data_IF_434453046675
#
_entry.id   IF_434453046675
#
_cell.length_a   1.000
_cell.length_b   1.000
_cell.length_c   1.000
_cell.angle_alpha   90.00
_cell.angle_beta   90.00
_cell.angle_gamma   90.00
#
_symmetry.space_group_name_H-M   'P 1'
#
loop_
_entity.id
_entity.type
_entity.pdbx_description
1 polymer ?
#
# COMPACT_ATOMS: atom_id res chain seq x y z
N UNK A 1 -61.63 14.97 -1.92
CA UNK A 1 -62.07 15.75 -3.09
C UNK A 1 -60.18 16.82 -3.62
N UNK A 2 -59.46 17.02 -4.41
CA UNK A 2 -58.02 17.55 -4.93
C UNK A 2 -57.47 16.80 -5.01
N UNK A 3 -57.02 15.82 -5.69
CA UNK A 3 -56.47 16.47 -7.39
C UNK A 3 -55.24 17.40 -7.11
N UNK A 4 -54.24 17.36 -7.86
CA UNK A 4 -53.50 17.53 -8.52
C UNK A 4 -52.44 16.81 -8.88
N UNK A 5 -52.27 16.99 -10.02
CA UNK A 5 -51.69 15.99 -11.31
C UNK A 5 -50.39 17.13 -12.39
N UNK A 6 -49.26 16.75 -12.45
CA UNK A 6 -48.53 16.57 -13.39
C UNK A 6 -47.79 18.09 -13.55
N UNK A 7 -46.60 18.61 -14.25
CA UNK A 7 -45.49 17.72 -15.46
C UNK A 7 -44.02 18.02 -14.99
N UNK A 8 -43.64 16.80 -16.06
CA UNK A 8 -41.98 16.93 -16.72
C UNK A 8 -42.00 18.33 -16.51
N UNK A 9 -40.53 18.00 -16.13
CA UNK A 9 -39.51 19.32 -17.18
C UNK A 9 -37.98 18.05 -17.26
N UNK A 10 -37.71 18.38 -18.45
CA UNK A 10 -36.25 17.70 -19.18
C UNK A 10 -35.34 19.08 -19.00
N UNK A 11 -34.08 19.10 -18.69
CA UNK A 11 -33.17 20.06 -18.99
C UNK A 11 -31.50 19.52 -19.11
N UNK A 12 -31.08 18.79 -20.29
CA UNK A 12 -29.96 18.54 -20.49
C UNK A 12 -28.85 20.07 -20.27
N UNK A 13 -27.87 19.35 -19.65
CA UNK A 13 -26.70 20.61 -19.83
C UNK A 13 -25.81 19.48 -19.94
N UNK A 14 -24.66 19.17 -20.73
CA UNK A 14 -23.42 18.36 -21.14
C UNK A 14 -22.22 19.43 -20.54
N UNK A 15 -21.61 19.28 -19.89
CA UNK A 15 -19.81 20.23 -19.91
C UNK A 15 -19.11 19.41 -19.86
N UNK A 16 -18.06 18.69 -21.45
CA UNK A 16 -16.96 18.32 -21.05
C UNK A 16 -15.86 18.99 -20.79
N UNK A 17 -15.40 18.32 -19.69
CA UNK A 17 -14.31 19.24 -18.90
C UNK A 17 -12.44 18.63 -20.41
N UNK A 18 -12.30 19.41 -21.18
CA UNK A 18 -10.62 19.91 -21.60
C UNK A 18 -9.77 19.51 -20.64
N UNK A 19 -8.73 17.99 -21.03
CA UNK A 19 -7.99 17.95 -21.22
C UNK A 19 -6.77 18.85 -21.77
N UNK A 20 -5.83 19.24 -21.45
CA UNK A 20 -5.17 19.96 -22.79
C UNK A 20 -3.83 18.59 -23.09
N UNK A 21 -4.46 18.10 -24.12
CA UNK A 21 -2.98 17.80 -25.31
C UNK A 21 -1.65 18.50 -25.46
N UNK A 22 -0.39 18.52 -25.14
CA UNK A 22 0.67 18.71 -25.65
C UNK A 22 1.21 18.03 -26.74
N UNK A 23 0.81 18.33 -28.33
CA UNK A 23 1.69 17.87 -28.75
C UNK A 23 2.07 18.82 -30.14
N UNK A 24 3.05 18.52 -30.75
CA UNK A 24 3.77 19.23 -31.91
C UNK A 24 5.01 20.29 -31.46
N UNK A 25 6.04 20.63 -32.34
CA UNK A 25 6.51 19.68 -32.82
C UNK A 25 7.83 21.13 -33.07
N UNK A 26 9.04 20.25 -33.23
CA UNK A 26 10.13 21.22 -33.80
C UNK A 26 11.06 20.65 -34.79
N UNK A 27 10.92 20.78 -36.28
CA UNK A 27 11.37 20.42 -37.01
C UNK A 27 12.72 21.09 -37.55
N UNK A 28 12.84 20.44 -38.62
CA UNK A 28 14.52 21.28 -39.69
C UNK A 28 15.92 20.77 -38.89
N UNK A 29 16.64 19.77 -39.36
CA UNK A 29 16.71 19.68 -40.87
C UNK A 29 18.01 20.38 -41.07
N UNK A 30 19.03 19.96 -41.90
CA UNK A 30 20.27 20.04 -42.39
C UNK A 30 21.55 19.51 -42.22
N UNK A 31 22.19 18.77 -43.73
CA UNK A 31 22.88 18.40 -44.39
C UNK A 31 24.49 18.17 -43.65
N UNK A 32 24.87 17.18 -44.31
CA UNK A 32 26.24 17.24 -44.37
C UNK A 32 27.61 17.43 -44.30
N UNK A 33 28.52 16.34 -43.55
CA UNK A 33 29.68 16.94 -43.89
C UNK A 33 30.72 15.93 -43.59
N UNK A 34 31.21 15.16 -44.71
CA UNK A 34 33.16 14.53 -44.60
C UNK A 34 33.18 13.12 -43.79
N UNK A 35 33.42 12.20 -44.47
CA UNK A 35 34.48 11.22 -44.48
C UNK A 35 35.67 11.70 -43.82
N UNK A 36 36.16 10.85 -42.72
CA UNK A 36 37.79 10.52 -42.43
C UNK A 36 38.02 9.37 -42.64
N UNK A 37 38.70 8.60 -43.48
CA UNK A 37 39.14 7.15 -43.18
C UNK A 37 40.51 7.64 -42.74
N UNK A 38 40.68 6.18 -41.86
CA UNK A 38 42.40 5.39 -41.70
C UNK A 38 42.24 4.73 -39.84
N UNK A 39 42.54 4.08 -40.07
CA UNK A 39 43.69 3.06 -40.90
C UNK A 39 43.90 1.86 -39.64
N UNK A 40 44.10 0.35 -40.54
CA UNK A 40 44.62 -0.45 -40.00
C UNK A 40 45.99 -0.65 -39.41
N UNK A 41 45.77 -1.15 -38.05
CA UNK A 41 46.93 -1.78 -37.44
C UNK A 41 46.86 -3.33 -36.73
N UNK A 42 47.10 -3.82 -37.15
CA UNK A 42 47.51 -5.33 -36.80
C UNK A 42 48.25 -4.68 -35.41
N UNK A 43 47.95 -5.79 -33.78
CA UNK A 43 49.30 -6.95 -33.65
C UNK A 43 48.22 -8.08 -32.50
N UNK A 44 48.71 -9.36 -32.68
CA UNK A 44 48.80 -9.95 -31.59
C UNK A 44 47.59 -10.82 -31.17
N UNK A 45 47.33 -11.43 -31.63
CA UNK A 45 47.02 -13.26 -31.16
C UNK A 45 47.89 -13.44 -29.58
N UNK A 46 47.01 -13.44 -28.80
CA UNK A 46 47.37 -14.30 -27.39
C UNK A 46 46.38 -14.89 -27.09
N UNK A 47 46.24 -16.37 -27.34
CA UNK A 47 45.24 -17.19 -26.89
C UNK A 47 45.58 -17.44 -25.38
N UNK A 48 45.08 -17.18 -24.28
CA UNK A 48 45.70 -18.07 -22.77
C UNK A 48 44.31 -17.79 -22.61
N UNK A 49 43.17 -18.61 -21.84
CA UNK A 49 42.03 -18.56 -20.76
C UNK A 49 41.17 -18.02 -20.90
N UNK A 50 40.29 -18.59 -21.17
CA UNK A 50 38.97 -18.72 -21.39
C UNK A 50 38.58 -19.23 -20.08
N UNK A 51 38.21 -18.65 -19.06
CA UNK A 51 37.80 -19.28 -17.65
C UNK A 51 37.44 -18.49 -16.41
N UNK A 52 35.62 -18.19 -17.06
CA UNK A 52 35.45 -17.37 -16.06
C UNK A 52 34.28 -15.96 -16.35
N UNK A 53 33.96 -16.62 -17.48
CA UNK A 53 32.59 -15.80 -17.89
C UNK A 53 30.81 -16.23 -18.30
N UNK A 54 30.97 -17.40 -17.77
CA UNK A 54 29.92 -18.38 -18.40
C UNK A 54 29.08 -18.66 -16.96
N UNK A 55 29.28 -18.01 -16.06
CA UNK A 55 28.50 -18.03 -14.59
C UNK A 55 27.54 -16.94 -14.59
N UNK A 56 27.43 -15.94 -15.45
CA UNK A 56 26.14 -14.91 -15.64
C UNK A 56 25.15 -15.26 -16.58
N UNK A 57 24.91 -16.07 -17.09
CA UNK A 57 23.77 -16.39 -18.09
C UNK A 57 23.22 -17.47 -17.94
N UNK A 58 23.33 -18.36 -16.60
CA UNK A 58 21.92 -19.04 -16.39
C UNK A 58 20.87 -18.36 -16.06
N UNK A 59 19.85 -18.45 -17.01
CA UNK A 59 18.66 -18.00 -16.50
C UNK A 59 18.55 -19.07 -15.44
N UNK A 60 17.79 -17.68 -14.20
CA UNK A 60 17.13 -18.84 -12.85
C UNK A 60 15.93 -19.40 -13.34
N UNK A 61 16.07 -20.63 -14.20
CA UNK A 61 14.96 -21.52 -14.52
C UNK A 61 14.39 -21.42 -13.67
N UNK A 62 12.62 -21.52 -13.72
CA UNK A 62 11.23 -21.88 -13.10
C UNK A 62 11.33 -22.59 -12.06
N UNK A 63 12.35 -23.27 -11.83
CA UNK A 63 12.46 -24.19 -10.93
C UNK A 63 13.23 -23.86 -9.33
N UNK A 64 12.50 -22.93 -8.76
CA UNK A 64 12.75 -22.54 -7.35
C UNK A 64 13.41 -23.04 -6.49
N UNK A 65 13.51 -24.17 -6.58
CA UNK A 65 14.02 -25.28 -6.08
C UNK A 65 15.62 -25.22 -6.39
N UNK A 66 16.42 -24.40 -7.44
CA UNK A 66 17.75 -24.66 -8.06
C UNK A 66 18.65 -24.28 -6.75
N UNK A 67 19.71 -25.07 -6.64
CA UNK A 67 20.42 -24.16 -5.47
C UNK A 67 21.68 -23.24 -6.97
N UNK A 68 21.65 -22.66 -5.99
CA UNK A 68 22.26 -21.30 -6.66
C UNK A 68 23.72 -21.16 -6.50
N UNK A 69 23.59 -21.37 -4.68
CA UNK A 69 25.46 -21.25 -3.80
C UNK A 69 24.78 -22.33 -2.85
N UNK A 70 26.22 -22.46 -2.28
CA UNK A 70 26.13 -23.39 -0.83
C UNK A 70 26.90 -22.93 0.12
N UNK A 71 26.46 -22.09 1.04
CA UNK A 71 27.70 -21.60 2.48
C UNK A 71 27.77 -22.93 3.34
N UNK A 72 28.93 -23.56 3.73
CA UNK A 72 28.69 -24.88 4.21
C UNK A 72 27.83 -25.80 4.15
N UNK A 73 26.87 -26.41 5.04
CA UNK A 73 25.92 -27.51 4.63
C UNK A 73 24.73 -27.02 4.87
N UNK A 74 24.76 -25.73 4.05
CA UNK A 74 23.26 -24.94 3.61
C UNK A 74 22.82 -24.65 2.34
N UNK A 75 22.50 -24.79 1.31
CA UNK A 75 22.69 -24.27 0.20
C UNK A 75 21.38 -23.43 -0.31
N UNK A 76 21.29 -22.35 -0.62
CA UNK A 76 20.56 -21.43 -1.07
C UNK A 76 19.74 -21.69 -2.47
N UNK A 77 18.86 -21.27 -2.46
CA UNK A 77 18.06 -22.26 -3.72
C UNK A 77 17.48 -20.57 -4.79
N UNK A 78 17.48 -20.66 -5.87
CA UNK A 78 16.64 -19.79 -6.44
C UNK A 78 15.48 -19.00 -5.78
N UNK A 79 14.47 -19.95 -5.29
CA UNK A 79 13.31 -19.32 -4.68
C UNK A 79 13.47 -18.71 -3.29
N UNK A 80 14.77 -19.01 -2.70
CA UNK A 80 15.32 -18.01 -1.19
C UNK A 80 16.13 -16.91 -1.89
N UNK A 81 16.33 -16.88 -3.04
CA UNK A 81 17.25 -15.11 -3.46
C UNK A 81 15.63 -14.61 -4.23
N UNK A 82 14.58 -15.06 -4.81
CA UNK A 82 13.65 -14.46 -4.89
C UNK A 82 12.93 -13.94 -3.99
N UNK A 83 12.69 -14.39 -2.67
CA UNK A 83 12.08 -14.07 -1.51
C UNK A 83 12.96 -12.63 -0.92
N UNK A 84 14.41 -13.11 -0.53
CA UNK A 84 15.24 -11.63 -0.49
C UNK A 84 14.82 -10.77 -1.35
N UNK A 85 14.65 -10.78 -2.38
CA UNK A 85 14.59 -10.17 -3.10
C UNK A 85 13.33 -8.84 -2.93
N UNK A 86 11.93 -9.81 -2.75
CA UNK A 86 11.31 -9.67 -2.33
C UNK A 86 10.89 -8.59 -0.39
N UNK A 87 11.98 -9.09 0.10
CA UNK A 87 12.36 -8.34 1.59
C UNK A 87 13.05 -6.54 0.89
N UNK A 88 13.11 -6.17 -0.08
CA UNK A 88 14.13 -4.84 -0.32
C UNK A 88 13.08 -4.03 -0.54
N UNK A 89 13.45 -2.66 -0.02
CA UNK A 89 12.95 -1.67 -0.56
C UNK A 89 12.42 -1.17 -1.73
N UNK A 90 10.72 -1.08 -1.67
CA UNK A 90 9.94 -0.78 -2.96
C UNK A 90 10.49 0.02 -4.06
N UNK A 91 11.45 1.40 -3.35
CA UNK A 91 11.69 2.03 -4.38
C UNK A 91 12.98 1.17 -5.05
N UNK A 92 14.03 0.51 -4.10
CA UNK A 92 15.30 0.01 -5.48
C UNK A 92 14.67 -1.58 -6.19
N UNK A 93 13.23 -2.13 -5.33
CA UNK A 93 12.83 -3.24 -6.45
C UNK A 93 12.35 -2.41 -7.86
N UNK A 94 12.00 -1.53 -7.84
CA UNK A 94 11.40 -0.81 -8.98
C UNK A 94 12.06 -0.28 -9.92
N UNK A 95 13.53 0.57 -9.53
CA UNK A 95 14.84 1.08 -9.76
C UNK A 95 15.69 0.51 -10.35
N UNK A 96 15.60 -0.58 -9.98
CA UNK A 96 16.90 -1.69 -10.17
C UNK A 96 16.22 -2.67 -10.99
N UNK A 97 17.26 -3.51 -12.18
CA UNK A 97 17.30 -4.19 -13.10
C UNK A 97 17.22 -5.71 -11.72
N UNK A 98 16.54 -6.60 -12.39
CA UNK A 98 16.65 -8.08 -12.07
C UNK A 98 17.96 -8.67 -11.25
N UNK A 99 18.79 -8.11 -12.58
CA UNK A 99 20.18 -8.93 -12.79
C UNK A 99 21.11 -7.91 -11.84
N UNK A 100 20.97 -6.45 -11.45
CA UNK A 100 21.96 -6.30 -10.25
C UNK A 100 21.03 -6.49 -8.58
N UNK A 101 19.66 -6.85 -8.73
CA UNK A 101 19.14 -7.37 -7.41
C UNK A 101 19.86 -8.96 -7.09
N UNK A 102 19.52 -9.49 -8.04
CA UNK A 102 20.17 -10.53 -8.04
C UNK A 102 21.19 -11.09 -7.10
N UNK A 103 22.41 -10.36 -7.37
CA UNK A 103 23.81 -10.84 -6.57
C UNK A 103 23.70 -9.86 -5.35
N UNK A 104 22.92 -8.71 -5.22
CA UNK A 104 23.13 -7.93 -3.94
C UNK A 104 22.24 -9.01 -2.75
N UNK A 105 20.85 -10.08 -3.47
CA UNK A 105 20.42 -10.53 -2.49
C UNK A 105 21.16 -11.81 -2.16
N UNK A 106 21.82 -12.49 -3.18
CA UNK A 106 22.56 -13.41 -2.98
C UNK A 106 23.76 -13.70 -1.98
N UNK A 107 24.55 -11.85 -1.85
CA UNK A 107 25.08 -11.35 -1.31
C UNK A 107 24.64 -11.23 0.87
N UNK A 108 23.53 -10.36 0.62
CA UNK A 108 22.97 -10.79 1.71
C UNK A 108 22.59 -12.09 2.25
N UNK A 109 22.01 -12.92 2.01
CA UNK A 109 21.69 -14.21 2.18
C UNK A 109 23.01 -15.26 2.49
N UNK A 110 24.26 -15.11 1.61
CA UNK A 110 25.21 -15.63 2.27
C UNK A 110 26.39 -15.35 3.73
N UNK A 111 25.95 -13.37 3.76
CA UNK A 111 26.00 -13.14 5.16
C UNK A 111 25.20 -13.19 5.95
N UNK A 112 24.36 -13.17 6.23
CA UNK A 112 23.00 -13.97 7.09
C UNK A 112 23.55 -15.65 7.53
N UNK A 113 23.74 -16.50 6.40
CA UNK A 113 24.35 -17.65 6.17
C UNK A 113 25.53 -17.65 7.50
N UNK A 114 26.53 -17.27 7.35
CA UNK A 114 27.80 -16.97 8.06
C UNK A 114 27.32 -16.36 9.15
N UNK A 115 26.84 -15.57 9.30
CA UNK A 115 26.12 -14.74 10.52
C UNK A 115 25.76 -15.86 11.84
N UNK A 116 24.66 -16.75 10.92
CA UNK A 116 23.49 -18.09 12.07
C UNK A 116 24.85 -18.95 12.15
N UNK A 117 25.95 -19.20 11.25
CA UNK A 117 26.49 -20.52 11.87
C UNK A 117 27.92 -20.11 13.26
N UNK A 118 28.10 -18.92 13.03
CA UNK A 118 28.79 -18.29 13.93
C UNK A 118 27.92 -17.84 15.38
N UNK A 119 27.04 -17.65 15.43
CA UNK A 119 25.52 -17.63 16.36
C UNK A 119 25.08 -19.18 16.83
N UNK A 120 25.20 -20.11 16.12
CA UNK A 120 24.68 -21.16 16.20
C UNK A 120 26.28 -21.94 16.98
N UNK A 121 27.43 -21.51 17.11
CA UNK A 121 28.61 -22.10 17.65
C UNK A 121 28.48 -21.75 19.12
N UNK A 122 28.14 -20.28 19.75
CA UNK A 122 28.12 -19.59 20.20
C UNK A 122 26.71 -19.79 21.47
N UNK A 123 25.97 -20.87 20.73
CA UNK A 123 25.07 -21.76 21.20
C UNK A 123 23.46 -20.39 21.74
N UNK A 124 23.91 -18.97 20.83
CA UNK A 124 22.86 -18.31 20.78
C UNK A 124 20.99 -18.60 20.71
N UNK A 125 20.93 -19.82 19.93
CA UNK A 125 19.80 -20.15 19.97
C UNK A 125 19.08 -20.81 21.40
N UNK A 126 19.88 -20.67 22.37
CA UNK A 126 19.47 -21.12 24.01
C UNK A 126 19.52 -19.86 25.03
N UNK A 127 20.12 -18.52 24.46
CA UNK A 127 20.10 -17.15 24.87
C UNK A 127 18.49 -16.92 25.31
N UNK A 128 18.16 -15.95 26.26
CA UNK A 128 17.17 -16.01 27.09
C UNK A 128 16.05 -14.42 26.15
N UNK A 129 16.91 -14.10 25.82
CA UNK A 129 16.53 -12.79 24.96
C UNK A 129 15.91 -13.37 23.41
N UNK A 130 16.82 -14.04 22.74
CA UNK A 130 16.11 -15.40 21.18
C UNK A 130 14.92 -15.68 22.04
N UNK A 131 14.75 -16.98 22.92
CA UNK A 131 13.87 -17.28 23.51
C UNK A 131 12.54 -16.47 23.73
N UNK A 132 12.34 -15.37 24.16
CA UNK A 132 12.02 -14.07 24.12
C UNK A 132 11.33 -13.90 23.00
N UNK A 133 12.26 -13.61 22.17
CA UNK A 133 11.78 -13.29 20.80
C UNK A 133 10.88 -14.19 20.12
N UNK A 134 11.64 -15.63 19.90
CA UNK A 134 10.35 -16.43 19.11
C UNK A 134 9.78 -16.75 20.05
N UNK A 135 9.44 -16.49 20.97
CA UNK A 135 8.16 -16.96 21.83
C UNK A 135 7.23 -15.77 21.78
N UNK A 136 7.44 -14.94 21.45
CA UNK A 136 6.45 -13.51 21.49
C UNK A 136 6.06 -13.67 19.71
N UNK A 137 7.19 -13.45 18.89
CA UNK A 137 6.58 -13.63 17.75
C UNK A 137 6.00 -15.14 17.26
N UNK A 138 6.22 -16.29 17.75
CA UNK A 138 5.34 -17.23 17.58
C UNK A 138 3.83 -17.31 17.90
N UNK A 139 4.07 -16.33 18.95
CA UNK A 139 2.69 -16.50 19.65
C UNK A 139 1.93 -15.24 18.46
N UNK A 140 2.33 -14.00 18.48
CA UNK A 140 1.68 -13.24 17.11
C UNK A 140 1.66 -13.55 16.18
N UNK A 141 2.14 -14.61 15.46
CA UNK A 141 1.94 -15.14 14.35
C UNK A 141 0.85 -16.31 14.27
N UNK A 142 0.76 -16.94 15.67
CA UNK A 142 -0.44 -17.82 15.79
C UNK A 142 -2.06 -17.03 16.19
N UNK A 143 -1.39 -15.86 16.82
CA UNK A 143 -2.94 -15.20 16.49
C UNK A 143 -3.47 -14.60 15.37
N UNK A 144 -2.33 -14.17 14.63
CA UNK A 144 -2.59 -13.42 13.18
C UNK A 144 -3.17 -14.78 12.23
N UNK A 145 -2.78 -15.85 12.34
CA UNK A 145 -3.41 -16.93 11.80
C UNK A 145 -3.93 -17.93 12.07
N UNK A 146 -4.98 -17.56 13.36
CA UNK A 146 -6.05 -17.40 13.60
C UNK A 146 -7.54 -16.66 13.40
N UNK A 147 -7.09 -15.33 13.65
CA UNK A 147 -7.89 -14.71 12.86
C UNK A 147 -7.76 -14.50 11.64
N UNK A 148 -7.31 -14.66 11.10
CA UNK A 148 -6.80 -14.56 9.21
C UNK A 148 -8.04 -16.27 8.64
N UNK A 149 -7.81 -17.35 9.21
CA UNK A 149 -8.67 -18.06 9.19
C UNK A 149 -10.23 -18.03 9.66
N UNK A 150 -10.15 -17.87 10.93
CA UNK A 150 -11.28 -17.30 11.21
C UNK A 150 -12.51 -16.45 10.44
N UNK A 151 -12.33 -15.46 9.70
CA UNK A 151 -12.52 -14.46 9.03
C UNK A 151 -12.66 -14.93 7.82
N UNK A 152 -11.72 -15.63 7.10
CA UNK A 152 -11.77 -16.64 5.92
C UNK A 152 -13.31 -16.80 6.03
N UNK A 153 -13.14 -18.69 6.71
CA UNK A 153 -14.24 -19.46 7.00
C UNK A 153 -15.58 -18.92 7.30
N UNK A 154 -15.94 -17.43 8.45
CA UNK A 154 -16.75 -16.41 8.15
C UNK A 154 -17.42 -16.43 6.82
N UNK A 155 -16.91 -15.59 6.02
CA UNK A 155 -16.64 -15.10 4.72
C UNK A 155 -17.20 -16.27 3.68
N UNK A 156 -16.36 -17.27 4.05
CA UNK A 156 -16.57 -18.66 2.68
C UNK A 156 -18.20 -19.33 3.04
N UNK A 157 -18.67 -18.97 3.95
CA UNK A 157 -19.93 -19.35 4.66
C UNK A 157 -21.00 -18.58 4.14
N UNK A 158 -21.04 -17.49 3.97
CA UNK A 158 -21.83 -16.12 3.67
C UNK A 158 -22.00 -15.36 2.73
N UNK A 159 -20.45 -15.65 1.40
CA UNK A 159 -20.43 -15.05 0.01
C UNK A 159 -20.80 -16.36 -0.91
N UNK A 160 -21.63 -16.56 -0.74
CA UNK A 160 -22.21 -18.03 -1.45
C UNK A 160 -22.59 -17.46 -2.93
N UNK A 161 -22.79 -18.42 -4.05
CA UNK A 161 -23.39 -17.45 -5.25
C UNK A 161 -25.01 -17.74 -4.90
N UNK A 162 -25.76 -18.19 -3.88
CA UNK A 162 -27.15 -18.38 -4.02
C UNK A 162 -27.40 -16.50 -3.29
N UNK A 163 -26.73 -16.37 -2.21
CA UNK A 163 -26.66 -15.55 -1.56
C UNK A 163 -26.50 -13.74 -2.69
N UNK A 164 -25.57 -14.27 -3.42
CA UNK A 164 -25.60 -13.33 -4.50
C UNK A 164 -26.75 -13.17 -5.27
N UNK A 165 -27.28 -14.42 -5.80
CA UNK A 165 -28.84 -14.54 -6.32
C UNK A 165 -29.58 -13.61 -5.78
N UNK A 166 -29.89 -14.30 -4.47
CA UNK A 166 -31.10 -13.10 -3.45
C UNK A 166 -30.81 -12.32 -3.49
N UNK A 167 -29.81 -11.73 -2.66
CA UNK A 167 -29.29 -10.16 -2.87
C UNK A 167 -29.94 -8.98 -3.97
N UNK A 168 -29.53 -9.84 -5.12
CA UNK A 168 -29.89 -9.23 -6.75
C UNK A 168 -31.35 -9.42 -6.78
N UNK A 169 -32.04 -10.63 -6.49
CA UNK A 169 -33.43 -10.39 -6.34
C UNK A 169 -33.87 -9.66 -5.48
N UNK A 170 -33.91 -9.84 -4.30
CA UNK A 170 -34.24 -8.49 -3.69
C UNK A 170 -34.61 -6.79 -3.89
N UNK A 171 -33.03 -6.55 -4.45
CA UNK A 171 -32.84 -5.13 -5.58
C UNK A 171 -34.00 -5.09 -6.24
N UNK A 172 -33.99 -6.44 -7.52
CA UNK A 172 -35.00 -6.48 -8.57
C UNK A 172 -36.29 -6.21 -7.93
N UNK A 173 -36.63 -7.08 -7.11
CA UNK A 173 -38.07 -7.02 -6.57
C UNK A 173 -38.23 -5.47 -5.72
N UNK A 174 -37.61 -4.40 -5.42
CA UNK A 174 -37.84 -3.15 -4.43
C UNK A 174 -37.67 -2.50 -5.51
N UNK A 175 -37.26 -2.55 -6.45
CA UNK A 175 -36.66 -1.30 -7.51
C UNK A 175 -37.02 -1.67 -9.11
N UNK A 176 -38.11 -0.35 -9.58
CA UNK A 176 -38.85 0.10 -10.65
C UNK A 176 -38.05 -0.17 -12.18
N UNK A 177 -36.72 0.00 -12.21
CA UNK A 177 -35.92 0.43 -12.96
C UNK A 177 -35.22 -0.90 -13.43
N UNK A 178 -34.44 -0.94 -14.45
CA UNK A 178 -34.33 -1.74 -15.30
C UNK A 178 -32.61 -2.12 -15.09
N UNK A 179 -32.61 -3.47 -14.02
CA UNK A 179 -31.12 -3.19 -13.37
C UNK A 179 -30.37 -3.86 -14.76
N UNK A 180 -28.73 -3.56 -14.24
CA UNK A 180 -27.52 -4.42 -14.97
C UNK A 180 -27.68 -5.94 -14.95
N UNK A 181 -27.14 -6.65 -15.87
CA UNK A 181 -27.26 -8.07 -15.51
C UNK A 181 -26.28 -8.48 -14.45
N UNK A 182 -26.63 -9.62 -13.66
CA UNK A 182 -26.52 -10.06 -12.35
C UNK A 182 -24.42 -10.07 -12.45
N UNK A 183 -23.96 -10.75 -13.72
CA UNK A 183 -22.71 -11.07 -14.07
C UNK A 183 -21.89 -9.39 -13.80
N UNK A 184 -22.72 -8.08 -14.19
CA UNK A 184 -22.09 -6.90 -14.09
C UNK A 184 -22.23 -6.44 -12.34
N UNK A 185 -22.94 -6.72 -11.43
CA UNK A 185 -22.90 -6.41 -10.63
C UNK A 185 -22.83 -7.48 -9.33
N UNK A 186 -22.42 -8.49 -9.67
CA UNK A 186 -21.74 -9.68 -9.18
C UNK A 186 -20.63 -8.90 -7.93
N UNK A 187 -19.77 -8.77 -8.61
CA UNK A 187 -18.79 -8.40 -7.88
C UNK A 187 -19.16 -7.10 -6.60
N UNK A 188 -19.80 -6.22 -6.68
CA UNK A 188 -20.25 -5.26 -6.01
C UNK A 188 -21.64 -6.44 -4.98
N UNK A 189 -22.10 -6.76 -5.00
CA UNK A 189 -22.41 -7.76 -4.30
C UNK A 189 -22.13 -8.54 -3.53
N UNK A 190 -21.08 -9.08 -3.95
CA UNK A 190 -20.24 -10.19 -3.21
C UNK A 190 -19.86 -8.86 -1.78
N UNK A 191 -19.11 -7.90 -2.84
CA UNK A 191 -18.41 -7.14 -1.75
C UNK A 191 -19.43 -6.47 -0.79
N UNK A 192 -20.48 -6.34 -0.78
CA UNK A 192 -21.55 -5.92 0.12
C UNK A 192 -21.94 -6.83 0.79
N UNK A 193 -21.88 -8.20 0.88
CA UNK A 193 -21.87 -8.87 1.49
C UNK A 193 -21.07 -9.79 2.33
N UNK A 194 -19.33 -9.34 2.02
CA UNK A 194 -18.53 -9.33 2.70
C UNK A 194 -18.66 -8.10 3.43
N UNK A 195 -18.80 -6.94 3.44
CA UNK A 195 -19.50 -6.21 4.63
C UNK A 195 -20.29 -6.54 5.61
N UNK A 196 -21.54 -6.74 5.51
CA UNK A 196 -21.98 -7.12 6.20
C UNK A 196 -21.92 -8.38 7.19
N UNK A 197 -21.49 -9.16 6.76
CA UNK A 197 -21.23 -10.48 7.21
C UNK A 197 -19.83 -10.13 8.36
N UNK A 198 -19.29 -8.82 8.33
CA UNK A 198 -18.16 -8.75 8.62
C UNK A 198 -18.58 -7.81 10.22
N UNK A 199 -19.80 -7.28 10.00
CA UNK A 199 -20.32 -6.33 10.52
C UNK A 199 -21.08 -7.24 11.42
N UNK A 200 -21.65 -8.43 10.80
CA UNK A 200 -22.60 -9.28 11.90
C UNK A 200 -21.13 -9.86 12.89
N UNK A 201 -20.56 -10.97 12.32
CA UNK A 201 -19.22 -11.36 13.13
C UNK A 201 -18.82 -10.49 14.34
N UNK A 202 -18.72 -9.04 13.75
CA UNK A 202 -18.53 -8.01 15.13
C UNK A 202 -19.25 -8.01 16.04
N UNK A 203 -21.05 -7.79 15.67
CA UNK A 203 -22.01 -7.67 16.55
C UNK A 203 -21.68 -9.08 17.66
N UNK A 204 -21.83 -10.23 16.81
CA UNK A 204 -21.95 -11.19 17.53
C UNK A 204 -20.70 -12.02 18.23
N UNK A 205 -19.35 -11.00 18.30
CA UNK A 205 -18.30 -10.78 19.01
C UNK A 205 -18.78 -9.68 20.12
N UNK A 206 -19.60 -8.82 19.79
CA UNK A 206 -19.30 -7.95 20.77
C UNK A 206 -20.85 -7.87 21.79
N UNK A 207 -21.66 -8.70 21.46
CA UNK A 207 -22.63 -9.27 22.06
C UNK A 207 -22.27 -10.41 23.03
N UNK A 208 -21.20 -11.11 23.01
CA UNK A 208 -21.13 -11.90 24.24
C UNK A 208 -20.10 -10.69 25.29
N UNK A 209 -20.78 -11.05 26.16
CA UNK A 209 -20.36 -10.11 27.57
C UNK A 209 -18.94 -9.81 27.52
N UNK A 210 -18.20 -9.23 26.64
CA UNK A 210 -16.57 -8.93 26.48
C UNK A 210 -16.50 -7.31 26.77
N UNK A 211 -16.01 -7.26 28.43
CA UNK A 211 -15.74 -6.12 28.60
C UNK A 211 -14.90 -5.23 28.21
N UNK A 212 -15.14 -3.98 27.68
CA UNK A 212 -13.56 -3.38 26.79
C UNK A 212 -13.64 -2.11 27.62
N UNK A 213 -12.47 -2.16 28.20
CA UNK A 213 -12.13 -0.80 28.89
C UNK A 213 -10.97 0.09 28.41
N UNK A 214 -10.93 1.16 27.95
CA UNK A 214 -10.63 2.28 27.19
C UNK A 214 -9.63 3.37 28.65
N UNK A 215 -8.65 3.24 27.85
CA UNK A 215 -8.09 4.03 29.32
C UNK A 215 -7.06 5.26 28.37
N UNK A 216 -7.31 6.21 29.29
CA UNK A 216 -6.16 7.29 29.14
C UNK A 216 -4.44 7.20 29.08
N UNK A 217 -4.24 8.67 28.56
CA UNK A 217 -2.89 8.67 28.89
C UNK A 217 -2.22 8.29 30.16
N UNK A 218 -3.17 8.72 31.54
CA UNK A 218 -2.45 8.83 32.70
C UNK A 218 -3.25 7.64 33.38
N UNK A 219 -3.27 6.75 32.19
CA UNK A 219 -3.96 4.81 33.28
C UNK A 219 -5.21 5.08 33.60
N UNK A 220 -6.13 5.69 33.41
CA UNK A 220 -7.44 5.96 34.14
C UNK A 220 -8.43 5.40 33.64
N UNK A 221 -9.49 4.79 33.67
CA UNK A 221 -10.24 4.09 32.85
C UNK A 221 -11.44 5.19 32.07
N UNK A 222 -11.99 5.34 31.05
CA UNK A 222 -12.73 6.09 30.03
C UNK A 222 -13.52 5.39 29.50
N UNK A 223 -14.58 5.93 29.91
CA UNK A 223 -16.40 5.20 29.17
C UNK A 223 -15.74 5.54 27.30
N UNK A 224 -16.31 4.61 26.99
CA UNK A 224 -16.19 4.71 25.44
C UNK A 224 -17.03 5.88 24.74
N UNK A 225 -16.37 7.15 25.23
CA UNK A 225 -17.55 7.91 24.35
C UNK A 225 -18.08 7.48 22.90
N UNK A 226 -19.39 7.90 22.27
CA UNK A 226 -19.32 7.04 21.05
C UNK A 226 -18.74 7.99 20.04
N UNK A 227 -17.92 9.10 20.02
CA UNK A 227 -17.58 10.27 19.43
C UNK A 227 -16.33 9.31 18.62
N UNK A 228 -15.85 8.08 19.17
CA UNK A 228 -14.53 7.51 17.82
C UNK A 228 -15.33 6.96 16.49
N UNK A 229 -16.40 6.99 16.49
CA UNK A 229 -16.89 5.80 15.25
C UNK A 229 -17.97 6.90 14.19
N UNK A 230 -17.66 8.46 14.43
CA UNK A 230 -18.28 8.95 13.37
C UNK A 230 -18.05 9.86 12.88
N UNK A 231 -16.91 10.00 11.76
CA UNK A 231 -16.61 11.23 11.07
C UNK A 231 -17.64 11.25 9.70
N UNK A 232 -19.04 11.48 10.45
CA UNK A 232 -19.85 11.98 9.34
C UNK A 232 -20.86 13.10 10.12
N UNK A 233 -19.69 14.42 9.78
CA UNK A 233 -20.75 15.38 10.72
C UNK A 233 -20.81 16.21 9.49
N UNK A 234 -21.90 16.31 8.76
CA UNK A 234 -22.28 17.46 7.59
C UNK A 234 -21.84 18.61 8.56
N UNK A 235 -21.03 19.59 7.81
CA UNK A 235 -20.93 21.05 8.23
C UNK A 235 -22.32 21.63 7.46
N UNK A 236 -23.54 21.93 8.20
CA UNK A 236 -24.74 22.39 8.25
C UNK A 236 -23.98 24.13 8.51
N UNK A 237 -23.83 24.60 7.20
CA UNK A 237 -23.41 26.17 7.28
C UNK A 237 -24.04 26.91 6.34
N UNK A 238 -25.37 26.69 7.22
CA UNK A 238 -26.76 28.10 6.93
C UNK A 238 -26.57 28.82 8.62
N UNK A 239 -26.27 29.61 8.35
CA UNK A 239 -26.21 30.85 8.80
C UNK A 239 -25.63 32.10 8.39
N UNK A 240 -26.81 33.18 8.23
CA UNK A 240 -26.98 34.44 7.42
C UNK A 240 -26.64 35.53 6.83
N UNK A 241 -26.73 35.25 5.60
CA UNK A 241 -26.39 36.85 5.01
C UNK A 241 -26.99 37.86 5.94
N UNK A 242 -26.04 39.09 6.12
CA UNK A 242 -25.99 40.32 5.99
C UNK A 242 -25.32 41.21 5.89
N UNK A 243 -25.71 42.32 4.91
CA UNK A 243 -25.19 43.11 4.37
C UNK A 243 -24.90 44.33 4.93
N UNK A 244 -23.85 44.94 4.76
CA UNK A 244 -23.80 46.66 4.69
C UNK A 244 -24.02 47.68 5.40
N UNK A 245 -23.39 48.18 6.11
CA UNK A 245 -23.46 49.70 6.53
C UNK A 245 -22.02 49.99 6.23
N UNK A 246 -21.90 51.00 5.80
CA UNK A 246 -20.61 52.38 6.32
C UNK A 246 -20.77 52.98 7.45
N UNK A 247 -19.37 52.98 8.15
CA UNK A 247 -18.91 54.24 8.47
C UNK A 247 -17.41 55.01 8.90
N UNK A 248 -17.47 55.81 8.91
CA UNK A 248 -16.40 57.16 8.27
C UNK A 248 -15.00 57.05 9.48
N UNK A 249 -13.44 57.50 9.42
CA UNK A 249 -13.01 58.08 10.05
C UNK A 249 -11.66 57.72 10.17
N UNK A 250 -10.63 57.81 9.11
CA UNK A 250 -9.91 58.88 9.65
C UNK A 250 -8.62 58.91 10.54
N UNK A 251 -7.40 59.17 10.49
CA UNK A 251 -6.58 59.24 11.61
C UNK A 251 -5.46 58.39 12.03
N UNK A 252 -4.61 58.17 11.20
CA UNK A 252 -3.36 58.92 11.56
C UNK A 252 -2.30 57.98 12.76
N UNK A 253 -1.20 58.30 12.64
CA UNK A 253 -0.23 58.62 13.15
C UNK A 253 1.00 57.02 14.13
N UNK A 254 2.17 57.39 13.42
CA UNK A 254 3.34 56.94 14.49
C UNK A 254 3.88 55.52 14.62
N UNK A 255 5.26 54.59 14.27
CA UNK A 255 5.96 54.61 14.76
C UNK A 255 6.26 54.34 16.27
N UNK A 256 7.00 52.77 16.03
CA UNK A 256 8.73 53.01 16.62
C UNK A 256 9.02 51.76 16.74
N UNK A 257 10.09 51.76 17.02
CA UNK A 257 10.69 50.26 16.86
C UNK A 257 11.17 49.71 18.25
N UNK A 258 11.77 48.46 18.62
CA UNK A 258 12.42 47.86 19.58
C UNK A 258 12.17 46.35 19.51
N UNK A 259 13.25 45.79 18.67
CA UNK A 259 14.65 45.62 19.14
C UNK A 259 14.87 45.00 20.37
N UNK A 260 15.23 43.53 20.82
CA UNK A 260 15.71 43.47 22.29
C UNK A 260 16.02 42.15 21.82
N UNK A 261 16.92 41.55 21.44
CA UNK A 261 18.85 40.45 21.95
C UNK A 261 18.44 40.16 23.15
N UNK A 262 18.75 39.26 23.81
CA UNK A 262 19.58 39.21 25.09
C UNK A 262 19.45 37.41 24.89
N UNK A 263 20.25 36.63 25.08
CA UNK A 263 21.94 36.45 25.54
C UNK A 263 21.85 36.07 27.09
N UNK A 264 23.29 35.40 27.33
CA UNK A 264 23.16 35.14 28.45
C UNK A 264 22.81 33.41 28.81
N UNK A 265 23.67 32.28 29.07
CA UNK A 265 24.78 32.20 29.50
C UNK A 265 24.87 31.39 30.83
N UNK A 266 25.70 30.19 30.91
CA UNK A 266 26.55 30.35 32.51
C UNK A 266 25.50 30.15 33.78
N UNK A 267 24.80 28.54 34.07
CA UNK A 267 25.70 28.18 35.60
C UNK A 267 26.03 26.83 34.90
#
# INVERSE_FOLDING_TARGET
MKLLTSPILAAVIAAPLALPVWAEQHTSGNDDASMSQSESADMESGADTAAGSDMASQSMGDDANAVVVSVGDTDITAGDVQTAIQGFPPQLIQSQPAERLIPLALDQLILRELILQRANEDNLGEDPEVQSIMEENAERSRDDAIVQVYVQRQMEGSVTDEAVQAAYDEVASNTEQELPPIDAVRPQIEQQLRQERLGQVREDLMGQEIEIVYYDADGNPVEASAEMGGQSGSTDSSDDSDSSDMDSGSDADSSETEDTESDAEED
#
